data_IF_669380564056
#
_entry.id   IF_669380564056
#
_cell.length_a   1.000
_cell.length_b   1.000
_cell.length_c   1.000
_cell.angle_alpha   90.00
_cell.angle_beta   90.00
_cell.angle_gamma   90.00
#
_symmetry.space_group_name_H-M   'P 1'
#
loop_
_entity.id
_entity.type
_entity.pdbx_description
1 polymer ?
#
# COMPACT_ATOMS: atom_id res chain seq x y z
N UNK A 1 -33.60 24.50 61.65
CA UNK A 1 -34.01 23.69 60.42
C UNK A 1 -33.23 24.62 59.05
N UNK A 2 -32.49 25.39 58.80
CA UNK A 2 -31.89 26.73 57.87
C UNK A 2 -30.42 26.38 57.58
N UNK A 3 -29.46 25.54 58.38
CA UNK A 3 -28.05 25.63 58.46
C UNK A 3 -27.56 23.48 58.10
N UNK A 4 -28.21 23.14 57.82
CA UNK A 4 -28.02 21.70 57.08
C UNK A 4 -28.22 22.08 55.54
N UNK A 5 -29.70 22.49 54.93
CA UNK A 5 -29.85 22.89 53.85
C UNK A 5 -28.84 23.49 52.76
N UNK A 6 -28.44 24.53 53.48
CA UNK A 6 -27.56 25.81 52.93
C UNK A 6 -25.93 24.51 52.53
N UNK A 7 -25.76 23.46 53.90
CA UNK A 7 -24.22 22.95 53.76
C UNK A 7 -24.87 21.98 52.53
N UNK A 8 -26.08 21.58 52.55
CA UNK A 8 -26.17 20.45 51.20
C UNK A 8 -25.92 21.17 50.10
N UNK A 9 -26.55 22.24 50.35
CA UNK A 9 -26.46 22.96 48.71
C UNK A 9 -25.38 23.31 47.93
N UNK A 10 -24.40 23.45 48.90
CA UNK A 10 -22.93 23.73 48.82
C UNK A 10 -22.12 22.59 48.41
N UNK A 11 -22.53 21.27 49.37
CA UNK A 11 -22.08 20.05 48.56
C UNK A 11 -22.46 19.71 47.07
N UNK A 12 -23.39 19.73 47.12
CA UNK A 12 -24.00 19.27 45.58
C UNK A 12 -23.18 20.30 44.55
N UNK A 13 -23.31 21.55 45.12
CA UNK A 13 -22.89 22.33 44.03
C UNK A 13 -21.32 22.22 43.61
N UNK A 14 -20.47 21.69 44.34
CA UNK A 14 -19.11 21.71 44.35
C UNK A 14 -18.84 19.93 43.76
N UNK A 15 -19.86 18.81 43.81
CA UNK A 15 -20.06 17.90 43.02
C UNK A 15 -20.49 17.89 41.81
N UNK A 16 -21.40 19.00 41.24
CA UNK A 16 -21.19 19.41 40.22
C UNK A 16 -20.10 19.59 39.08
N UNK A 17 -19.75 20.50 40.16
CA UNK A 17 -18.55 21.22 38.98
C UNK A 17 -17.40 20.22 38.72
N UNK A 18 -17.12 19.18 39.84
CA UNK A 18 -16.16 18.40 39.25
C UNK A 18 -16.75 17.27 38.84
N UNK A 19 -18.11 17.35 39.05
CA UNK A 19 -18.67 15.98 37.61
C UNK A 19 -18.56 16.82 36.60
N UNK A 20 -18.52 17.91 35.95
CA UNK A 20 -18.13 18.32 34.09
C UNK A 20 -17.35 18.51 34.12
N UNK A 21 -15.84 18.85 35.34
CA UNK A 21 -14.55 18.66 35.04
C UNK A 21 -14.26 16.98 34.33
N UNK A 22 -14.91 16.34 34.76
CA UNK A 22 -14.19 14.77 34.66
C UNK A 22 -15.03 14.37 33.26
N UNK A 23 -16.33 14.60 32.92
CA UNK A 23 -16.80 14.76 31.58
C UNK A 23 -16.02 15.48 30.53
N UNK A 24 -15.96 16.50 30.93
CA UNK A 24 -14.71 17.35 29.99
C UNK A 24 -13.46 16.52 29.68
N UNK A 25 -12.72 15.94 30.76
CA UNK A 25 -11.00 15.31 30.58
C UNK A 25 -11.65 14.22 29.67
N UNK A 26 -12.86 13.71 29.93
CA UNK A 26 -13.26 12.37 29.37
C UNK A 26 -13.69 12.69 28.01
N UNK A 27 -14.43 13.56 27.78
CA UNK A 27 -14.73 13.97 26.08
C UNK A 27 -13.32 14.54 25.72
N UNK A 28 -12.84 15.28 25.51
CA UNK A 28 -11.08 15.63 25.31
C UNK A 28 -10.59 14.21 24.90
N UNK A 29 -10.26 13.10 25.77
CA UNK A 29 -9.39 12.09 25.99
C UNK A 29 -9.91 11.02 24.54
N UNK A 30 -11.43 11.32 24.75
CA UNK A 30 -12.21 10.48 23.42
C UNK A 30 -11.74 11.04 22.60
N UNK A 31 -12.16 12.67 22.16
CA UNK A 31 -11.83 13.24 20.99
C UNK A 31 -10.64 12.45 20.70
N UNK A 32 -9.57 12.92 21.28
CA UNK A 32 -7.84 12.61 20.73
C UNK A 32 -7.94 10.80 19.82
N UNK A 33 -8.95 10.01 21.23
CA UNK A 33 -8.48 8.78 20.25
C UNK A 33 -9.37 8.19 18.86
N UNK A 34 -10.42 9.17 19.05
CA UNK A 34 -11.13 9.21 17.62
C UNK A 34 -10.12 9.92 16.84
N UNK A 35 -9.29 10.87 16.95
CA UNK A 35 -8.57 11.49 15.95
C UNK A 35 -7.77 10.11 15.54
N UNK A 36 -6.92 9.62 16.71
CA UNK A 36 -5.93 8.80 16.34
C UNK A 36 -6.26 7.33 15.53
N UNK A 37 -7.81 6.84 16.06
CA UNK A 37 -7.81 5.60 15.29
C UNK A 37 -7.96 6.44 13.60
N UNK A 38 -8.63 7.56 13.55
CA UNK A 38 -9.03 7.94 12.22
C UNK A 38 -7.65 7.80 11.26
N UNK A 39 -6.50 8.36 11.59
CA UNK A 39 -4.91 8.63 10.99
C UNK A 39 -4.08 7.04 10.95
N UNK A 40 -4.64 6.33 12.65
CA UNK A 40 -4.11 4.99 12.14
C UNK A 40 -4.99 4.24 10.92
N UNK A 41 -6.23 4.41 10.83
CA UNK A 41 -7.41 3.68 9.52
C UNK A 41 -6.68 4.21 8.44
N UNK A 42 -6.08 5.49 8.64
CA UNK A 42 -5.50 5.95 6.86
C UNK A 42 -3.95 5.29 6.56
N UNK A 43 -3.63 4.81 7.45
CA UNK A 43 -2.66 4.45 7.33
C UNK A 43 -2.07 2.77 6.96
N UNK A 44 -3.30 2.14 7.46
CA UNK A 44 -3.61 0.58 7.74
C UNK A 44 -4.25 0.91 6.28
N UNK A 45 -5.12 1.58 5.53
CA UNK A 45 -5.86 1.49 4.32
C UNK A 45 -4.41 1.59 3.39
N UNK A 46 -3.84 2.58 3.23
CA UNK A 46 -2.75 2.94 2.36
C UNK A 46 -2.22 1.09 2.66
N UNK A 47 -1.82 0.85 3.49
CA UNK A 47 -0.73 -0.33 3.64
C UNK A 47 -1.27 -1.03 3.11
N UNK A 48 -2.41 -1.77 3.26
CA UNK A 48 -3.38 -3.10 2.56
C UNK A 48 -3.31 -2.96 1.09
N UNK A 49 -3.95 -1.76 0.85
CA UNK A 49 -3.79 -1.53 -0.48
C UNK A 49 -2.78 -1.48 -1.66
N UNK A 50 -1.49 -1.11 -1.06
CA UNK A 50 -0.14 -0.88 -1.45
C UNK A 50 0.64 -2.62 -1.26
N UNK A 51 0.77 -3.31 0.02
CA UNK A 51 0.81 -4.72 -0.11
C UNK A 51 -0.50 -5.77 -1.08
N UNK A 52 -1.17 -5.69 -1.60
CA UNK A 52 -2.40 -6.22 -2.25
C UNK A 52 -1.64 -5.92 -3.58
N UNK A 53 -1.44 -4.61 -3.97
CA UNK A 53 -0.81 -4.60 -5.35
C UNK A 53 0.65 -5.18 -5.60
N UNK A 54 1.32 -5.13 -4.33
CA UNK A 54 3.09 -5.64 -4.60
C UNK A 54 2.36 -7.50 -4.67
N UNK A 55 1.76 -7.92 -4.37
CA UNK A 55 1.55 -9.26 -3.95
C UNK A 55 1.08 -10.10 -5.41
N UNK A 56 0.12 -8.87 -6.04
CA UNK A 56 -0.56 -9.39 -7.44
C UNK A 56 0.39 -9.04 -8.44
N UNK A 57 1.35 -7.76 -8.41
CA UNK A 57 2.47 -7.82 -9.19
C UNK A 57 3.61 -9.19 -8.92
N UNK A 58 3.78 -9.26 -8.03
CA UNK A 58 4.84 -10.33 -8.02
C UNK A 58 4.25 -11.87 -8.44
N UNK A 59 3.03 -12.17 -8.13
CA UNK A 59 2.11 -13.46 -8.70
C UNK A 59 2.28 -13.25 -10.36
N UNK A 60 1.71 -12.49 -10.58
CA UNK A 60 1.86 -11.70 -12.66
C UNK A 60 3.40 -11.87 -12.84
N UNK A 61 4.32 -11.10 -11.69
CA UNK A 61 5.79 -11.42 -12.86
C UNK A 61 5.93 -13.03 -12.81
N UNK A 62 6.21 -13.59 -11.76
CA UNK A 62 6.08 -14.99 -11.40
C UNK A 62 5.57 -16.31 -12.44
N UNK A 63 4.19 -15.48 -13.18
CA UNK A 63 3.52 -16.41 -14.21
C UNK A 63 4.18 -15.52 -15.16
N UNK A 64 4.58 -14.81 -15.72
CA UNK A 64 5.48 -14.37 -16.74
C UNK A 64 6.17 -15.11 -16.95
N UNK A 65 7.37 -15.19 -15.59
CA UNK A 65 8.28 -16.01 -15.88
C UNK A 65 8.39 -17.20 -16.67
N UNK A 66 7.32 -18.21 -15.76
CA UNK A 66 7.17 -19.22 -16.03
C UNK A 66 6.86 -19.38 -17.79
N UNK A 67 6.07 -18.43 -18.43
CA UNK A 67 5.82 -18.52 -19.73
C UNK A 67 6.91 -18.42 -20.46
N UNK A 68 7.79 -17.62 -19.83
CA UNK A 68 8.95 -17.56 -20.76
C UNK A 68 9.88 -18.20 -20.95
N UNK A 69 9.99 -19.00 -19.58
CA UNK A 69 10.94 -20.52 -19.19
C UNK A 69 10.48 -21.75 -20.36
N UNK A 70 9.39 -20.97 -20.26
CA UNK A 70 9.00 -22.46 -21.56
C UNK A 70 8.80 -22.67 -22.59
N UNK A 71 9.55 -21.17 -23.46
CA UNK A 71 9.37 -20.79 -24.66
C UNK A 71 10.80 -19.81 -24.37
N UNK A 72 11.40 -19.71 -24.90
CA UNK A 72 12.87 -18.53 -25.54
C UNK A 72 12.99 -17.70 -26.30
N UNK A 73 11.80 -17.44 -27.33
CA UNK A 73 11.80 -16.48 -28.35
C UNK A 73 11.18 -15.42 -27.70
N UNK A 74 11.71 -13.94 -28.26
CA UNK A 74 11.65 -12.70 -28.12
C UNK A 74 10.19 -12.54 -28.38
N UNK A 75 9.75 -12.53 -29.81
CA UNK A 75 8.59 -12.61 -30.58
C UNK A 75 7.41 -13.41 -29.44
N UNK A 76 7.93 -14.68 -28.62
CA UNK A 76 6.88 -14.93 -27.85
C UNK A 76 6.91 -14.52 -26.28
N UNK A 77 7.84 -13.39 -25.36
CA UNK A 77 8.04 -12.89 -24.76
C UNK A 77 6.55 -11.81 -24.80
N UNK A 78 6.55 -11.21 -25.96
CA UNK A 78 5.55 -10.05 -26.28
C UNK A 78 4.23 -10.65 -26.30
N UNK A 79 4.46 -11.66 -26.83
CA UNK A 79 2.61 -12.57 -26.80
C UNK A 79 2.36 -13.25 -25.40
N UNK A 80 3.62 -13.86 -24.35
CA UNK A 80 3.36 -14.31 -22.99
C UNK A 80 3.26 -12.92 -22.36
N UNK A 81 3.50 -11.97 -22.13
CA UNK A 81 3.03 -10.78 -21.65
C UNK A 81 1.46 -10.12 -22.25
N UNK A 82 0.99 -10.44 -23.88
CA UNK A 82 -0.10 -9.96 -24.13
C UNK A 82 -0.73 -10.85 -23.87
N UNK A 83 -0.63 -12.00 -24.11
CA UNK A 83 -1.62 -13.06 -22.98
C UNK A 83 -2.10 -12.94 -21.91
N UNK A 84 -1.02 -13.12 -21.13
CA UNK A 84 -0.88 -12.95 -19.51
C UNK A 84 -1.80 -11.70 -19.26
N UNK A 85 -1.62 -10.57 -19.51
CA UNK A 85 -1.99 -9.48 -19.26
C UNK A 85 -3.33 -8.98 -20.02
N UNK A 86 -4.21 -9.78 -21.00
CA UNK A 86 -5.29 -9.76 -21.63
C UNK A 86 -5.96 -10.87 -20.53
N UNK A 87 -5.57 -11.62 -20.37
CA UNK A 87 -5.90 -12.80 -19.48
C UNK A 87 -6.13 -12.31 -17.88
N UNK A 88 -5.37 -11.51 -17.17
CA UNK A 88 -5.31 -10.73 -15.81
C UNK A 88 -6.51 -9.76 -15.77
N UNK A 89 -5.87 -8.90 -16.79
CA UNK A 89 -6.67 -7.19 -16.57
C UNK A 89 -7.24 -6.80 -18.18
N UNK A 90 -7.28 -7.76 -18.71
CA UNK A 90 -8.38 -7.16 -20.49
C UNK A 90 -7.40 -6.49 -21.35
N UNK A 91 -8.19 -6.84 -22.40
CA UNK A 91 -7.49 -6.09 -23.42
C UNK A 91 -6.80 -4.63 -23.10
N UNK A 92 -5.36 -4.75 -23.63
CA UNK A 92 -4.92 -3.64 -23.62
C UNK A 92 -4.26 -2.72 -22.50
N UNK A 93 -4.59 -3.82 -21.29
CA UNK A 93 -4.61 -2.62 -20.35
C UNK A 93 -2.75 -2.21 -19.45
N UNK A 94 -1.72 -2.96 -20.20
CA UNK A 94 -0.27 -3.03 -19.96
C UNK A 94 0.02 -2.63 -21.84
N UNK A 95 1.19 -1.87 -21.71
CA UNK A 95 2.17 -1.80 -23.33
C UNK A 95 3.37 -3.45 -23.22
N UNK A 96 3.08 -4.08 -23.67
CA UNK A 96 3.57 -5.46 -23.84
C UNK A 96 5.00 -5.13 -24.25
N UNK A 97 5.40 -3.54 -24.71
CA UNK A 97 6.57 -3.77 -25.82
C UNK A 97 7.58 -2.98 -24.94
N UNK A 98 7.20 -2.39 -23.77
CA UNK A 98 8.05 -1.27 -22.69
C UNK A 98 8.11 -2.45 -21.23
N UNK A 99 6.79 -3.63 -21.41
CA UNK A 99 7.41 -4.29 -20.56
C UNK A 99 8.37 -5.68 -21.00
N UNK A 100 8.23 -6.04 -22.24
CA UNK A 100 9.10 -6.54 -23.00
C UNK A 100 10.62 -5.98 -22.61
N UNK A 101 10.78 -4.55 -23.19
CA UNK A 101 12.28 -4.32 -22.83
C UNK A 101 12.89 -3.86 -21.59
N UNK A 102 11.99 -4.05 -20.74
CA UNK A 102 12.49 -3.44 -19.05
C UNK A 102 12.94 -5.04 -18.66
N UNK A 103 11.84 -6.02 -18.95
CA UNK A 103 12.43 -7.43 -18.34
C UNK A 103 13.57 -7.56 -19.33
N UNK A 104 14.50 -7.21 -20.50
CA UNK A 104 15.22 -7.82 -21.37
C UNK A 104 16.50 -6.71 -20.66
N UNK A 105 15.86 -5.66 -20.05
CA UNK A 105 17.28 -4.93 -19.58
C UNK A 105 17.46 -5.18 -18.07
N UNK A 106 16.63 -6.03 -18.01
CA UNK A 106 16.79 -6.57 -16.06
C UNK A 106 16.13 -5.36 -15.10
N UNK A 107 15.27 -4.44 -15.80
CA UNK A 107 14.83 -3.36 -15.12
C UNK A 107 13.63 -4.02 -14.41
N UNK A 108 13.62 -4.50 -13.06
CA UNK A 108 12.60 -5.10 -12.32
C UNK A 108 12.02 -3.62 -11.42
N UNK A 109 12.89 -2.48 -11.42
CA UNK A 109 12.22 -1.76 -10.35
C UNK A 109 11.11 -0.51 -11.72
N UNK A 110 11.11 -0.55 -12.58
CA UNK A 110 10.52 -0.34 -13.91
C UNK A 110 9.44 -1.22 -14.41
N UNK A 111 10.00 -2.24 -14.13
CA UNK A 111 9.13 -3.30 -14.69
C UNK A 111 7.51 -3.40 -13.67
N UNK A 112 8.36 -3.55 -12.14
CA UNK A 112 7.26 -3.52 -10.77
C UNK A 112 6.19 -1.84 -11.22
N UNK A 113 6.90 -0.91 -11.49
CA UNK A 113 6.10 0.48 -11.54
C UNK A 113 5.44 0.31 -12.43
N UNK A 114 5.51 -0.30 -14.00
CA UNK A 114 4.47 -0.47 -15.22
C UNK A 114 3.67 -1.11 -14.57
N UNK A 115 3.92 -2.42 -14.04
CA UNK A 115 2.31 -3.14 -13.82
C UNK A 115 1.33 -2.93 -12.16
N UNK A 116 1.80 -2.10 -11.74
CA UNK A 116 1.77 -2.21 -10.28
C UNK A 116 0.20 -1.35 -10.38
N UNK A 117 0.10 -0.60 -10.59
CA UNK A 117 -1.52 0.39 -10.61
C UNK A 117 -2.67 -0.91 -11.54
N UNK A 118 -2.01 -1.55 -12.79
CA UNK A 118 -3.12 -2.21 -13.21
C UNK A 118 -3.19 -4.06 -12.40
N UNK A 119 -2.11 -4.16 -11.74
CA UNK A 119 -2.04 -5.18 -10.85
C UNK A 119 -3.16 -4.89 -9.31
N UNK A 120 -3.03 -3.54 -9.32
CA UNK A 120 -4.04 -2.98 -7.63
C UNK A 120 -5.27 -3.24 -7.84
N UNK A 121 -5.79 -2.50 -9.40
CA UNK A 121 -6.95 -2.01 -9.66
C UNK A 121 -7.46 -2.49 -11.04
N UNK A 122 -7.30 -3.32 -11.33
CA UNK A 122 -7.50 -3.32 -13.24
C UNK A 122 -6.93 -2.36 -13.85
N UNK A 123 -6.65 -0.83 -13.45
CA UNK A 123 -6.07 0.01 -14.12
C UNK A 123 -5.03 1.11 -13.52
N UNK A 124 -4.20 1.87 -13.71
CA UNK A 124 -3.50 2.71 -13.47
C UNK A 124 -4.38 4.25 -12.91
N UNK A 125 -5.22 4.25 -13.46
CA UNK A 125 -5.93 5.70 -13.27
C UNK A 125 -7.37 5.03 -12.07
N UNK A 126 -7.33 3.72 -11.78
CA UNK A 126 -8.46 3.48 -11.06
C UNK A 126 -7.34 3.09 -9.17
N UNK A 127 -6.02 2.57 -9.45
CA UNK A 127 -5.31 2.69 -8.46
C UNK A 127 -4.74 3.85 -7.82
N UNK A 128 -4.73 4.98 -8.58
CA UNK A 128 -4.37 6.38 -8.37
C UNK A 128 -5.53 6.54 -8.01
N UNK A 129 -6.86 6.89 -8.06
CA UNK A 129 -7.79 7.36 -7.60
C UNK A 129 -8.12 6.99 -6.11
N UNK A 130 -7.84 5.62 -5.64
CA UNK A 130 -7.87 4.82 -4.56
C UNK A 130 -6.70 5.35 -3.68
N UNK A 131 -5.29 5.48 -4.08
CA UNK A 131 -4.18 5.43 -2.99
C UNK A 131 -4.20 7.05 -2.63
N UNK A 132 -4.87 8.25 -3.82
CA UNK A 132 -4.93 9.22 -3.49
C UNK A 132 -6.32 9.53 -2.58
N UNK A 133 -6.88 8.65 -2.15
CA UNK A 133 -8.24 8.52 -1.44
C UNK A 133 -7.48 7.98 0.18
N UNK A 134 -6.56 7.41 0.06
CA UNK A 134 -5.86 7.20 1.26
C UNK A 134 -4.79 7.80 1.76
N UNK A 135 -4.37 8.59 0.70
CA UNK A 135 -3.43 9.81 1.48
C UNK A 135 -2.06 9.94 1.05
N UNK A 136 -1.84 9.01 -0.12
CA UNK A 136 -0.77 9.05 -1.21
C UNK A 136 -0.82 10.71 -2.42
N UNK A 137 -0.33 11.76 -2.33
CA UNK A 137 -1.05 12.47 -2.88
C UNK A 137 -0.96 12.40 -4.63
N UNK A 138 0.44 11.92 -4.63
CA UNK A 138 0.85 11.47 -6.07
C UNK A 138 -0.10 10.06 -6.44
N UNK A 139 -0.81 9.47 -5.73
CA UNK A 139 -1.60 8.39 -5.95
C UNK A 139 -0.44 7.38 -6.21
N UNK A 140 -0.21 6.19 -7.33
CA UNK A 140 0.55 5.55 -7.91
C UNK A 140 2.28 5.96 -8.10
N UNK A 141 2.05 7.38 -8.86
CA UNK A 141 3.43 7.70 -9.11
C UNK A 141 4.13 7.93 -7.37
N UNK A 142 3.24 8.04 -6.22
CA UNK A 142 4.88 8.73 -5.44
C UNK A 142 5.08 7.09 -5.03
N UNK A 143 4.96 5.95 -5.33
CA UNK A 143 5.54 4.90 -4.20
C UNK A 143 6.76 4.35 -5.88
N UNK A 144 7.88 4.47 -4.70
CA UNK A 144 9.19 4.43 -5.57
C UNK A 144 9.40 2.79 -5.03
N UNK A 145 9.86 2.12 -6.00
CA UNK A 145 9.99 0.55 -6.19
C UNK A 145 11.98 0.36 -5.81
N UNK A 146 12.30 1.80 -5.52
CA UNK A 146 13.48 1.47 -5.39
C UNK A 146 14.02 0.38 -4.67
N UNK A 147 15.26 -0.48 -5.24
CA UNK A 147 16.06 -1.51 -4.59
C UNK A 147 15.21 -2.95 -4.95
N UNK A 148 14.40 -2.49 -6.23
CA UNK A 148 13.37 -3.86 -6.79
C UNK A 148 14.54 -4.74 -6.93
N UNK A 149 15.01 -6.12 -6.84
CA UNK A 149 16.11 -6.46 -7.34
C UNK A 149 15.45 -8.21 -7.64
N UNK A 150 16.54 -8.88 -8.15
CA UNK A 150 16.64 -10.35 -7.97
C UNK A 150 17.90 -11.08 -7.06
N UNK A 151 17.47 -11.75 -6.56
CA UNK A 151 17.97 -12.22 -5.51
C UNK A 151 18.26 -13.82 -5.68
N UNK A 152 19.26 -14.40 -5.21
CA UNK A 152 19.26 -15.85 -5.09
C UNK A 152 19.65 -16.82 -6.95
N UNK A 153 20.15 -15.89 -7.19
CA UNK A 153 20.83 -16.08 -9.03
C UNK A 153 19.64 -16.01 -9.63
N UNK A 154 18.94 -15.21 -9.54
CA UNK A 154 17.70 -14.96 -10.46
C UNK A 154 16.59 -15.53 -9.87
N UNK A 155 16.42 -16.74 -9.03
CA UNK A 155 15.35 -17.22 -8.50
C UNK A 155 14.51 -16.14 -7.58
N UNK A 156 14.58 -15.52 -7.06
CA UNK A 156 13.73 -14.52 -6.11
C UNK A 156 14.06 -13.35 -6.74
N UNK A 157 12.08 -12.40 -7.03
CA UNK A 157 12.01 -11.72 -7.16
C UNK A 157 11.86 -10.86 -5.53
N UNK A 158 12.76 -9.12 -5.26
CA UNK A 158 12.43 -8.84 -3.90
C UNK A 158 11.63 -7.43 -4.60
N UNK A 159 10.27 -7.58 -4.31
CA UNK A 159 10.24 -5.73 -4.22
C UNK A 159 9.56 -5.15 -3.48
N UNK A 160 10.55 -4.22 -3.34
CA UNK A 160 10.60 -3.05 -2.30
C UNK A 160 9.65 -1.89 -2.58
N UNK A 161 8.60 -1.12 -1.73
CA UNK A 161 7.84 -0.27 -1.88
C UNK A 161 8.10 0.85 -0.87
N UNK A 162 8.50 1.83 -1.01
CA UNK A 162 8.50 3.35 -0.09
C UNK A 162 7.50 4.31 -0.61
N UNK A 163 6.28 4.93 -0.05
CA UNK A 163 5.38 5.67 -0.03
C UNK A 163 5.05 6.46 1.14
N UNK A 164 4.94 7.73 0.75
CA UNK A 164 4.34 8.53 1.79
C UNK A 164 2.66 8.78 2.15
N UNK A 165 2.49 8.58 3.24
CA UNK A 165 0.70 8.76 3.41
C UNK A 165 1.06 10.06 4.46
N UNK A 166 -0.39 11.27 3.96
CA UNK A 166 -0.63 12.50 4.35
C UNK A 166 -1.57 12.04 5.80
N UNK A 167 -1.24 12.43 7.24
CA UNK A 167 -2.70 11.76 7.95
C UNK A 167 -3.67 13.64 7.91
N UNK A 168 -4.73 12.71 8.32
CA UNK A 168 -6.26 13.74 8.23
C UNK A 168 -6.03 14.64 9.27
N UNK A 169 -5.58 14.66 10.22
CA UNK A 169 -5.50 15.05 11.57
C UNK A 169 -3.63 15.27 11.73
N UNK A 170 -3.04 16.57 11.78
CA UNK A 170 -2.01 16.99 12.01
C UNK A 170 -1.54 16.94 13.68
N UNK A 171 -2.01 15.62 14.04
CA UNK A 171 -1.86 16.14 15.72
C UNK A 171 -0.46 15.56 16.09
N UNK A 172 0.29 16.52 17.16
CA UNK A 172 1.19 16.22 17.68
C UNK A 172 2.49 16.64 16.43
N UNK A 173 2.18 17.66 15.51
CA UNK A 173 3.13 17.84 13.95
C UNK A 173 3.43 16.78 13.73
N UNK A 174 3.49 15.54 13.43
CA UNK A 174 3.03 14.95 12.59
C UNK A 174 1.86 15.10 11.51
N UNK A 175 2.19 15.44 10.15
CA UNK A 175 1.85 15.69 8.99
C UNK A 175 1.54 14.30 7.88
N UNK A 176 2.82 13.64 7.97
CA UNK A 176 2.75 12.00 6.98
C UNK A 176 3.60 10.94 7.63
N UNK A 177 3.27 10.07 7.01
CA UNK A 177 4.12 8.86 8.22
C UNK A 177 4.87 8.55 6.26
N UNK A 178 6.18 7.99 6.36
CA UNK A 178 6.99 7.37 5.44
C UNK A 178 6.88 5.51 5.86
N UNK A 179 6.29 4.79 4.91
CA UNK A 179 6.50 3.27 5.30
C UNK A 179 6.97 2.76 3.90
N UNK A 180 7.39 1.52 4.31
CA UNK A 180 8.01 0.44 3.55
C UNK A 180 7.46 -0.76 3.40
N UNK A 181 7.51 -1.14 2.71
CA UNK A 181 7.29 -2.41 2.71
C UNK A 181 7.86 -3.58 1.56
N UNK A 182 7.77 -4.82 1.80
CA UNK A 182 9.27 -5.62 1.01
C UNK A 182 7.89 -6.94 0.95
N UNK A 183 8.26 -7.28 -0.29
CA UNK A 183 7.13 -8.68 -0.60
C UNK A 183 8.59 -9.59 -1.23
N UNK A 184 8.25 -10.58 -1.05
CA UNK A 184 9.06 -11.71 -1.97
C UNK A 184 8.54 -12.39 -2.51
N UNK A 185 8.83 -13.21 -3.72
CA UNK A 185 8.57 -14.23 -4.53
C UNK A 185 9.19 -14.93 -5.42
N UNK A 186 9.23 -16.07 -5.58
CA UNK A 186 10.07 -17.49 -6.63
C UNK A 186 9.70 -17.10 -7.95
N UNK A 187 10.73 -16.61 -8.78
CA UNK A 187 10.67 -16.45 -10.31
C UNK A 187 10.59 -18.06 -10.85
N UNK A 188 10.48 -18.33 -11.90
CA UNK A 188 10.63 -19.52 -12.79
C UNK A 188 12.19 -19.43 -13.94
N UNK A 189 12.96 -20.17 -13.11
CA UNK A 189 14.11 -19.87 -14.18
C UNK A 189 14.01 -21.72 -14.40
N UNK A 190 15.05 -22.05 -14.88
CA UNK A 190 15.12 -23.65 -15.71
C UNK A 190 15.97 -24.23 -14.70
N UNK A 191 15.90 -25.45 -14.05
CA UNK A 191 16.51 -26.56 -13.17
C UNK A 191 17.71 -26.90 -14.08
N UNK A 192 18.33 -26.24 -15.12
CA UNK A 192 19.22 -26.71 -16.11
C UNK A 192 20.66 -26.08 -15.37
N UNK A 193 20.86 -25.57 -14.46
CA UNK A 193 22.46 -25.40 -14.12
C UNK A 193 23.31 -26.87 -12.96
N UNK A 194 22.46 -27.44 -12.72
CA UNK A 194 22.52 -28.24 -11.85
C UNK A 194 22.93 -29.91 -12.23
N UNK A 195 23.01 -30.19 -13.90
CA UNK A 195 23.61 -31.29 -14.28
C UNK A 195 24.58 -31.36 -15.26
#
# INVERSE_FOLDING_TARGET
MRTEDIRLKNLLKDRSGILSIEAAIALTSFMFLIMFLVDMGRIYQAQNYVTHGLIQTSKSLSAVSFELERDTNMSKLLTAVEWWADKIFGENALDSIQLAAAWEDGDMEELVQMMYGTCAAGSDQKADDVLKRYGLKDGVGSISFQGTCLEDGDRDLLVKAQYTVELPFKVFGYEEITLRQNVRSRLWKKWRDQL
#
